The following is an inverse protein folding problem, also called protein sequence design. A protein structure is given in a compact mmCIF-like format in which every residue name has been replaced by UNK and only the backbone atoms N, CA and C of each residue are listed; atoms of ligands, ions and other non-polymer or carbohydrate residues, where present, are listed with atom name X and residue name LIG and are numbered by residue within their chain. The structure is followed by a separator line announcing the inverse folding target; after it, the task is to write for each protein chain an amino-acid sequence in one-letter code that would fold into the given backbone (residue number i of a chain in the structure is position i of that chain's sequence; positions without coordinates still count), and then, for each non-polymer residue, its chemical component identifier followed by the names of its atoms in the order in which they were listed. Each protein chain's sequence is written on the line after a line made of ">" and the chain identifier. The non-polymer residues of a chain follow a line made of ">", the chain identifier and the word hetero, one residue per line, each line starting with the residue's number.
data_IF_908964800876
#
_entry.id   IF_908964800876
#
_cell.length_a   1.000
_cell.length_b   1.000
_cell.length_c   1.000
_cell.angle_alpha   90.00
_cell.angle_beta   90.00
_cell.angle_gamma   90.00
#
_symmetry.space_group_name_H-M   'P 1'
#
loop_
_entity.id
_entity.type
_entity.pdbx_description
1 polymer ?
#
# COMPACT_ATOMS: atom_id res chain seq x y z
N UNK A 1 -2.11 -12.59 -17.38
CA UNK A 1 -1.87 -12.22 -15.95
C UNK A 1 -2.63 -10.70 -15.42
N UNK A 2 -2.91 -10.48 -14.18
CA UNK A 2 -4.17 -9.44 -14.19
C UNK A 2 -3.18 -8.52 -13.65
N UNK A 3 -3.17 -7.32 -13.64
CA UNK A 3 -2.77 -6.17 -13.01
C UNK A 3 -3.20 -5.49 -12.16
N UNK A 4 -2.17 -5.34 -10.92
CA UNK A 4 -3.08 -4.69 -9.66
C UNK A 4 -2.14 -3.81 -8.56
N UNK A 5 -2.64 -3.14 -8.27
CA UNK A 5 -1.93 -2.39 -6.99
C UNK A 5 -2.22 -3.18 -5.96
N UNK A 6 -0.93 -3.57 -4.97
CA UNK A 6 -0.94 -4.29 -4.03
C UNK A 6 -1.41 -3.37 -2.52
N UNK A 7 -2.42 -3.12 -1.92
CA UNK A 7 -2.70 -2.37 -0.67
C UNK A 7 -2.51 -2.70 0.84
N UNK A 8 -1.85 -2.52 1.56
CA UNK A 8 -1.42 -3.15 2.72
C UNK A 8 -1.71 -2.10 3.94
N UNK A 9 -2.35 -2.23 5.26
CA UNK A 9 -2.54 -1.31 6.47
C UNK A 9 -2.39 -2.34 7.44
N UNK A 10 -2.02 -1.86 8.49
CA UNK A 10 -1.65 -2.14 9.70
C UNK A 10 -3.53 -1.36 10.47
N UNK A 11 -3.68 -3.11 11.10
CA UNK A 11 -5.13 -3.17 11.66
C UNK A 11 -4.65 -2.62 13.61
N UNK A 12 -4.43 -1.35 13.44
CA UNK A 12 -3.51 -0.90 14.94
C UNK A 12 -4.47 -0.23 15.54
N UNK A 13 -4.80 0.23 17.15
CA UNK A 13 -5.50 1.08 17.85
C UNK A 13 -4.33 1.30 18.99
N UNK A 14 -2.50 1.12 18.95
CA UNK A 14 -1.45 1.86 19.61
C UNK A 14 -0.77 1.20 19.44
N UNK A 15 0.46 1.48 19.65
CA UNK A 15 1.64 1.63 19.00
C UNK A 15 2.24 -0.37 19.49
N UNK A 16 1.35 -0.83 20.30
CA UNK A 16 1.66 -2.38 20.82
C UNK A 16 1.36 -2.99 20.05
N UNK A 17 0.33 -2.55 19.37
CA UNK A 17 -0.35 -3.45 17.91
C UNK A 17 -0.10 -3.58 16.88
N UNK A 18 0.85 -2.51 16.63
CA UNK A 18 1.77 -1.82 15.21
C UNK A 18 2.92 -3.27 15.66
N UNK A 19 3.59 -3.18 16.72
CA UNK A 19 4.78 -4.20 16.79
C UNK A 19 4.20 -5.62 16.48
N UNK A 20 3.00 -6.05 16.58
CA UNK A 20 2.46 -7.57 16.38
C UNK A 20 2.38 -7.87 14.88
N UNK A 21 2.85 -6.29 13.91
CA UNK A 21 2.20 -6.64 12.39
C UNK A 21 3.84 -7.17 11.95
N UNK A 22 4.71 -6.67 12.53
CA UNK A 22 5.79 -7.08 12.24
C UNK A 22 6.45 -8.24 11.54
N UNK A 23 6.21 -9.53 12.15
CA UNK A 23 6.16 -10.66 12.06
C UNK A 23 5.48 -11.23 10.81
N UNK A 24 4.56 -10.69 10.82
CA UNK A 24 3.51 -10.97 9.62
C UNK A 24 4.07 -10.14 8.11
N UNK A 25 4.56 -8.73 8.45
CA UNK A 25 5.08 -8.06 7.23
C UNK A 25 6.98 -9.14 7.21
N UNK A 26 7.67 -9.81 7.83
CA UNK A 26 8.72 -10.24 7.75
C UNK A 26 8.21 -11.54 7.08
N UNK A 27 7.76 -12.37 7.29
CA UNK A 27 6.44 -13.43 6.04
C UNK A 27 6.73 -13.21 4.73
N UNK A 28 6.02 -12.12 4.38
CA UNK A 28 5.55 -11.81 3.11
C UNK A 28 3.93 -11.82 3.20
N UNK A 29 3.75 -11.03 2.99
CA UNK A 29 1.86 -10.69 2.73
C UNK A 29 1.27 -11.33 1.94
N UNK A 30 0.55 -12.49 1.27
CA UNK A 30 -0.42 -12.47 0.45
C UNK A 30 -1.99 -12.19 0.47
N UNK A 31 -2.13 -12.26 1.75
CA UNK A 31 -3.25 -12.47 2.52
C UNK A 31 -3.97 -11.90 3.45
N UNK A 32 -5.05 -11.49 3.65
CA UNK A 32 -5.40 -10.55 5.48
C UNK A 32 -5.25 -11.47 6.83
N UNK A 33 -4.67 -10.65 7.42
CA UNK A 33 -4.19 -11.54 8.80
C UNK A 33 -4.73 -10.57 9.80
N UNK A 34 -4.50 -11.16 11.35
CA UNK A 34 -5.32 -10.07 12.25
C UNK A 34 -4.94 -8.65 12.29
N UNK A 35 -3.80 -8.66 12.38
CA UNK A 35 -2.80 -7.77 12.50
C UNK A 35 -2.66 -6.59 11.20
N UNK A 36 -3.23 -7.27 9.98
CA UNK A 36 -2.81 -6.46 8.85
C UNK A 36 -4.03 -6.77 7.66
N UNK A 37 -4.31 -6.13 6.79
CA UNK A 37 -5.23 -6.26 5.93
C UNK A 37 -4.40 -5.80 4.81
N UNK A 38 -4.48 -6.79 3.59
CA UNK A 38 -4.79 -6.71 2.74
C UNK A 38 -5.83 -7.11 1.31
N UNK A 39 -5.23 -5.70 0.25
CA UNK A 39 -6.24 -5.69 -0.70
C UNK A 39 -5.76 -5.40 -2.12
N UNK A 40 -6.05 -6.02 -2.97
CA UNK A 40 -6.01 -5.73 -4.84
C UNK A 40 -6.79 -5.12 -5.47
N UNK A 41 -6.62 -4.40 -6.04
CA UNK A 41 -7.12 -3.27 -6.77
C UNK A 41 -6.86 -2.58 -8.03
N UNK A 42 -7.17 -1.95 -9.16
CA UNK A 42 -7.18 -1.62 -9.99
C UNK A 42 -7.15 0.11 -9.71
N UNK A 43 -8.23 0.57 -9.14
CA UNK A 43 -8.31 2.06 -8.51
C UNK A 43 -8.38 1.92 -7.58
N UNK A 44 -7.95 3.11 -6.62
CA UNK A 44 -8.89 3.42 -5.16
C UNK A 44 -8.55 5.00 -5.32
N UNK A 45 -9.56 5.54 -4.08
CA UNK A 45 -8.96 6.51 -3.61
C UNK A 45 -9.10 6.47 -2.29
N UNK A 46 -8.12 7.28 -2.16
CA UNK A 46 -7.60 7.63 -0.19
C UNK A 46 -8.36 8.76 0.31
N UNK A 47 -9.24 9.06 1.13
CA UNK A 47 -9.24 9.89 1.49
C UNK A 47 -9.37 9.73 3.50
N UNK A 48 -8.83 11.31 3.95
CA UNK A 48 -8.74 11.37 5.31
C UNK A 48 -10.09 11.53 5.80
N UNK A 49 -10.64 10.59 6.39
CA UNK A 49 -12.12 11.42 7.33
C UNK A 49 -11.75 12.45 8.36
N UNK A 50 -10.98 12.36 9.54
CA UNK A 50 -10.97 13.65 10.01
C UNK A 50 -10.00 14.49 9.90
N UNK A 51 -10.22 15.75 10.24
CA UNK A 51 -9.68 17.38 10.02
C UNK A 51 -8.99 17.48 10.66
N UNK A 52 -8.58 16.95 12.13
CA UNK A 52 -7.61 17.53 12.88
C UNK A 52 -6.48 17.53 12.60
N UNK A 53 -5.47 16.79 11.61
CA UNK A 53 -4.55 16.98 11.14
C UNK A 53 -3.48 16.64 9.74
N UNK A 54 -2.60 16.76 9.25
CA UNK A 54 -2.24 16.36 7.71
C UNK A 54 -2.11 15.17 7.77
N UNK A 55 -2.64 14.15 7.07
CA UNK A 55 -1.50 13.24 6.76
C UNK A 55 -0.89 13.69 5.24
N UNK A 56 0.46 13.06 5.61
CA UNK A 56 1.83 13.73 4.43
C UNK A 56 1.87 12.44 3.52
N UNK A 57 1.64 12.53 2.07
CA UNK A 57 1.75 11.11 1.33
C UNK A 57 3.19 11.40 0.63
N UNK A 58 3.82 9.98 0.93
CA UNK A 58 5.10 9.87 0.16
C UNK A 58 5.07 8.86 -1.49
N UNK A 59 5.83 8.97 -1.96
CA UNK A 59 5.70 8.51 -3.54
C UNK A 59 7.32 8.34 -3.73
N UNK A 60 7.59 7.00 -3.82
CA UNK A 60 9.00 6.72 -4.23
C UNK A 60 9.95 7.04 -3.66
N UNK A 61 9.43 7.95 -1.98
CA UNK A 61 10.70 8.34 -1.08
C UNK A 61 10.60 9.83 -1.14
N UNK A 62 9.80 10.49 -2.08
CA UNK A 62 9.48 11.84 -2.09
C UNK A 62 7.98 12.50 -1.53
N UNK A 63 7.95 13.52 -1.28
CA UNK A 63 6.62 14.41 -1.00
C UNK A 63 5.85 14.11 -2.19
N UNK A 64 4.59 13.34 -1.55
CA UNK A 64 3.48 13.80 -2.34
C UNK A 64 2.31 14.76 -2.38
N UNK A 65 1.39 14.27 -3.12
CA UNK A 65 0.38 15.49 -3.21
C UNK A 65 -0.35 15.22 -1.67
N UNK A 66 -1.29 15.68 -1.23
CA UNK A 66 -2.28 15.99 -0.04
C UNK A 66 -3.71 15.14 -0.14
N UNK A 67 -4.28 14.38 0.66
CA UNK A 67 -5.56 13.63 0.92
C UNK A 67 -6.36 14.40 0.33
N UNK A 68 -7.51 14.48 -0.50
CA UNK A 68 -7.58 12.89 -1.48
C UNK A 68 -6.95 12.78 -2.34
N UNK A 69 -6.63 11.33 -2.57
CA UNK A 69 -5.88 10.91 -3.45
C UNK A 69 -6.53 9.99 -4.23
N UNK A 70 -6.25 9.93 -5.58
CA UNK A 70 -6.78 9.02 -6.70
C UNK A 70 -5.67 8.26 -7.13
N UNK A 71 -5.68 7.11 -6.83
CA UNK A 71 -4.46 6.12 -7.90
C UNK A 71 -5.39 4.97 -8.50
N UNK A 72 -4.78 4.61 -9.60
CA UNK A 72 -4.53 3.85 -11.10
C UNK A 72 -3.79 3.45 -11.28
N UNK A 73 -3.91 1.74 -11.46
CA UNK A 73 -3.01 1.18 -12.38
C UNK A 73 -3.06 1.19 -13.70
N UNK A 74 -2.00 1.68 -14.41
CA UNK A 74 -1.55 1.55 -15.77
C UNK A 74 -0.65 0.35 -16.18
N UNK A 75 -1.65 -0.54 -16.34
CA UNK A 75 -0.67 -2.38 -16.91
C UNK A 75 0.18 -1.82 -18.01
N UNK A 76 1.20 -2.54 -17.64
CA UNK A 76 2.16 -2.76 -19.07
C UNK A 76 2.33 -1.43 -19.44
N UNK A 77 2.39 -0.58 -18.78
CA UNK A 77 2.50 0.72 -19.70
C UNK A 77 3.95 1.25 -20.10
N UNK A 78 5.24 0.50 -19.39
CA UNK A 78 6.33 0.93 -19.64
C UNK A 78 7.11 -0.43 -19.87
N UNK A 79 7.61 -0.22 -21.44
CA UNK A 79 8.34 -1.56 -22.14
C UNK A 79 10.20 -1.33 -21.50
N UNK A 80 9.94 -2.44 -20.71
CA UNK A 80 11.72 -2.37 -19.81
C UNK A 80 13.03 -3.29 -20.36
N UNK A 81 13.80 -3.24 -20.61
CA UNK A 81 14.91 -4.23 -20.63
C UNK A 81 15.04 -5.26 -19.02
N UNK A 82 15.07 -6.84 -19.34
CA UNK A 82 14.58 -7.44 -18.28
C UNK A 82 15.95 -8.20 -18.40
N UNK A 83 16.07 -9.01 -17.31
CA UNK A 83 17.27 -9.99 -17.30
C UNK A 83 16.67 -11.30 -17.58
N UNK A 84 17.73 -12.02 -18.02
CA UNK A 84 17.42 -13.29 -19.05
C UNK A 84 16.81 -14.15 -17.48
N UNK A 85 15.75 -14.47 -17.21
CA UNK A 85 15.33 -15.68 -16.48
C UNK A 85 16.41 -17.13 -16.59
N UNK A 86 16.99 -17.11 -15.16
CA UNK A 86 17.58 -18.23 -14.89
C UNK A 86 16.82 -19.27 -14.97
#
# INVERSE_FOLDING_TARGET
>A
MMDFLNFLSIKDRNLLDTIKAVPDLLKGIDSSTQNMKYKRFKSCVIQQLDSGHTLNVNIDGDPGPELPISIQILPQHIHTYCGNKK
#
